data_IF_384160463623
#
_entry.id   IF_384160463623
#
_cell.length_a   1.000
_cell.length_b   1.000
_cell.length_c   1.000
_cell.angle_alpha   90.00
_cell.angle_beta   90.00
_cell.angle_gamma   90.00
#
_symmetry.space_group_name_H-M   'P 1'
#
loop_
_entity.id
_entity.type
_entity.pdbx_description
1 polymer ?
#
# COMPACT_ATOMS: atom_id res chain seq x y z
N UNK A 1 -18.05 19.93 -27.16
CA UNK A 1 -18.11 20.09 -25.95
C UNK A 1 -17.61 18.19 -25.75
N UNK A 2 -16.36 17.80 -25.19
CA UNK A 2 -15.95 16.58 -25.43
C UNK A 2 -15.80 16.31 -23.91
N UNK A 3 -16.03 15.04 -23.99
CA UNK A 3 -15.86 13.95 -22.78
C UNK A 3 -14.35 13.80 -22.43
N UNK A 4 -13.94 13.99 -21.15
CA UNK A 4 -12.48 13.29 -21.15
C UNK A 4 -12.50 11.76 -21.27
N UNK A 5 -11.44 11.16 -21.43
CA UNK A 5 -11.45 9.75 -21.62
C UNK A 5 -10.58 9.57 -20.36
N UNK A 6 -11.27 8.97 -19.13
CA UNK A 6 -10.55 8.26 -18.36
C UNK A 6 -9.60 7.56 -18.71
N UNK A 7 -8.46 7.30 -18.04
CA UNK A 7 -7.71 5.78 -18.37
C UNK A 7 -8.01 4.58 -17.80
N UNK A 8 -8.22 3.67 -18.54
CA UNK A 8 -8.49 2.33 -18.12
C UNK A 8 -7.62 2.03 -17.02
N UNK A 9 -7.94 1.94 -15.42
CA UNK A 9 -7.63 1.39 -14.26
C UNK A 9 -7.12 -0.26 -14.00
N UNK A 10 -7.41 -0.86 -15.27
CA UNK A 10 -6.81 -2.14 -15.13
C UNK A 10 -5.76 -2.13 -15.98
N UNK A 11 -4.78 -1.27 -16.83
CA UNK A 11 -3.95 -0.92 -17.52
C UNK A 11 -2.86 -0.92 -16.39
N UNK A 12 -2.64 0.13 -15.23
CA UNK A 12 -1.94 0.11 -14.49
C UNK A 12 -1.44 -0.71 -13.46
N UNK A 13 -2.44 -2.00 -13.01
CA UNK A 13 -2.43 -2.88 -12.37
C UNK A 13 -1.41 -3.82 -12.81
N UNK A 14 -1.33 -3.79 -14.49
CA UNK A 14 -0.10 -5.06 -14.93
C UNK A 14 0.56 -4.51 -14.93
N UNK A 15 1.31 -3.34 -14.73
CA UNK A 15 2.99 -3.24 -14.78
C UNK A 15 3.48 -3.64 -13.05
N UNK A 16 2.94 -3.75 -12.22
CA UNK A 16 3.36 -3.80 -11.19
C UNK A 16 3.29 -5.33 -10.47
N UNK A 17 3.05 -5.95 -11.01
CA UNK A 17 3.02 -7.80 -10.85
C UNK A 17 3.79 -8.56 -11.55
N UNK A 18 4.79 -7.48 -12.68
CA UNK A 18 6.18 -8.63 -13.33
C UNK A 18 7.17 -8.41 -13.24
N UNK A 19 7.67 -8.12 -11.35
CA UNK A 19 9.16 -8.34 -10.72
C UNK A 19 9.57 -9.51 -9.69
N UNK A 20 9.31 -10.37 -9.97
CA UNK A 20 9.86 -11.66 -8.77
C UNK A 20 10.15 -12.92 -9.57
N UNK A 21 11.46 -12.42 -10.06
CA UNK A 21 12.28 -14.36 -10.59
C UNK A 21 13.63 -13.51 -10.61
N UNK A 22 14.46 -14.68 -9.98
CA UNK A 22 15.83 -14.94 -9.97
C UNK A 22 16.74 -14.30 -8.58
N UNK A 23 16.86 -15.23 -7.36
CA UNK A 23 18.24 -14.65 -7.25
C UNK A 23 18.59 -16.40 -6.71
N UNK A 24 19.39 -16.58 -6.84
CA UNK A 24 20.31 -17.83 -7.45
C UNK A 24 21.51 -17.54 -5.95
N UNK A 25 20.89 -18.77 -4.86
CA UNK A 25 22.42 -18.48 -3.79
C UNK A 25 23.80 -19.06 -3.93
N UNK A 26 24.42 -18.06 -4.08
CA UNK A 26 25.81 -18.42 -3.85
C UNK A 26 26.44 -18.65 -2.56
N UNK A 27 26.60 -20.07 -2.40
CA UNK A 27 27.67 -20.38 -1.73
C UNK A 27 28.70 -20.84 -1.84
N UNK A 28 29.66 -19.43 -1.36
CA UNK A 28 30.69 -19.62 -1.34
C UNK A 28 31.67 -20.58 -0.04
N UNK A 29 32.33 -21.74 -0.43
CA UNK A 29 32.51 -22.86 0.81
C UNK A 29 34.34 -22.35 0.25
N UNK A 30 35.24 -22.09 1.15
CA UNK A 30 36.69 -22.32 1.03
C UNK A 30 37.34 -23.76 0.77
N UNK A 31 38.01 -24.25 0.27
CA UNK A 31 38.89 -25.40 0.17
C UNK A 31 39.39 -26.23 1.18
N UNK A 32 39.82 -27.82 1.34
CA UNK A 32 41.08 -27.86 0.77
C UNK A 32 41.11 -29.56 1.06
N UNK A 33 41.82 -30.10 0.06
CA UNK A 33 42.55 -31.53 0.14
C UNK A 33 42.06 -32.91 -0.69
N UNK A 34 42.26 -33.53 -1.91
CA UNK A 34 43.47 -33.63 -2.39
C UNK A 34 42.64 -34.84 -3.46
N UNK A 35 43.68 -34.28 -4.75
CA UNK A 35 43.15 -35.03 -5.91
C UNK A 35 43.55 -37.05 -6.08
N UNK A 36 42.58 -37.34 -6.58
CA UNK A 36 42.75 -38.93 -7.02
C UNK A 36 42.25 -38.87 -8.54
N UNK A 37 42.52 -39.80 -9.21
CA UNK A 37 42.99 -40.28 -10.43
C UNK A 37 41.15 -40.57 -11.32
N UNK A 38 41.24 -40.19 -12.96
CA UNK A 38 40.21 -40.15 -13.54
C UNK A 38 39.98 -41.60 -14.28
N UNK A 39 38.76 -41.71 -14.29
CA UNK A 39 38.26 -42.66 -14.59
C UNK A 39 36.84 -42.30 -15.67
N UNK A 40 37.26 -42.58 -17.20
CA UNK A 40 36.08 -41.66 -18.27
C UNK A 40 35.31 -43.35 -18.41
N UNK A 41 33.75 -42.39 -18.05
CA UNK A 41 32.57 -43.11 -18.31
C UNK A 41 31.72 -42.36 -19.90
N UNK A 42 31.65 -42.74 -20.46
CA UNK A 42 31.12 -42.76 -22.32
C UNK A 42 29.80 -41.60 -21.92
N UNK A 43 29.31 -40.73 -22.82
CA UNK A 43 28.78 -39.64 -22.81
C UNK A 43 27.12 -40.44 -23.25
N UNK A 44 26.22 -40.45 -21.87
CA UNK A 44 24.96 -41.10 -22.17
C UNK A 44 24.05 -39.30 -22.65
N UNK A 45 24.20 -39.46 -23.79
CA UNK A 45 22.81 -38.26 -24.87
C UNK A 45 21.66 -38.75 -24.32
N UNK A 46 21.00 -37.95 -23.14
CA UNK A 46 19.48 -38.11 -22.89
C UNK A 46 18.97 -36.80 -23.88
N UNK A 47 18.50 -37.21 -24.98
CA UNK A 47 17.37 -36.59 -25.46
C UNK A 47 16.52 -35.57 -24.32
N UNK A 48 16.32 -34.38 -23.85
CA UNK A 48 15.73 -33.64 -23.10
C UNK A 48 14.48 -32.82 -24.26
N UNK A 49 13.25 -33.76 -23.59
CA UNK A 49 12.46 -33.03 -24.73
C UNK A 49 11.56 -32.31 -23.94
N UNK A 50 11.61 -30.89 -24.75
CA UNK A 50 10.80 -29.57 -24.33
C UNK A 50 9.57 -30.16 -23.94
N UNK A 51 8.74 -30.26 -22.50
CA UNK A 51 7.97 -30.13 -21.86
C UNK A 51 7.46 -29.08 -22.13
N UNK A 52 6.69 -28.68 -22.68
CA UNK A 52 6.42 -26.87 -22.81
C UNK A 52 5.12 -27.25 -21.57
N UNK A 53 5.60 -27.09 -20.59
CA UNK A 53 4.63 -27.02 -19.27
C UNK A 53 3.63 -25.51 -19.72
N UNK A 54 2.73 -25.37 -20.03
CA UNK A 54 1.50 -24.74 -20.70
C UNK A 54 1.19 -24.81 -19.11
N UNK A 55 1.19 -24.15 -18.16
CA UNK A 55 0.93 -23.84 -16.86
C UNK A 55 -0.25 -22.95 -17.62
N UNK A 56 -1.71 -23.46 -17.43
CA UNK A 56 -2.96 -22.83 -18.27
C UNK A 56 -3.01 -22.24 -16.78
N UNK A 57 -2.56 -21.08 -17.10
CA UNK A 57 -3.13 -20.11 -15.68
C UNK A 57 -4.38 -20.46 -15.69
N UNK A 58 -5.65 -20.82 -14.70
CA UNK A 58 -6.73 -20.95 -14.47
C UNK A 58 -6.87 -20.06 -13.80
N UNK A 59 -7.79 -18.99 -14.65
CA UNK A 59 -8.40 -18.00 -14.33
C UNK A 59 -9.52 -18.46 -12.77
N UNK A 60 -8.86 -18.36 -11.62
CA UNK A 60 -9.96 -18.35 -10.66
C UNK A 60 -11.00 -17.65 -11.06
N UNK A 61 -12.26 -17.96 -10.77
CA UNK A 61 -13.14 -16.95 -11.40
C UNK A 61 -13.75 -16.16 -9.72
N UNK A 62 -13.81 -15.14 -9.92
CA UNK A 62 -14.17 -14.44 -8.74
C UNK A 62 -15.51 -14.66 -8.45
N UNK A 63 -15.23 -14.76 -6.25
CA UNK A 63 -16.09 -14.82 -5.62
C UNK A 63 -17.35 -14.60 -5.90
N UNK A 64 -18.91 -15.32 -5.92
CA UNK A 64 -20.01 -14.45 -6.17
C UNK A 64 -20.19 -13.39 -4.84
N UNK A 65 -21.35 -12.53 -5.17
CA UNK A 65 -21.26 -11.48 -4.23
C UNK A 65 -22.11 -11.98 -3.07
N UNK A 66 -22.03 -11.89 -1.84
CA UNK A 66 -22.66 -12.27 -1.00
C UNK A 66 -23.99 -11.83 -0.61
N UNK A 67 -25.21 -12.13 0.18
CA UNK A 67 -26.61 -11.96 0.19
C UNK A 67 -26.10 -10.84 1.38
N UNK A 68 -26.93 -9.97 1.17
CA UNK A 68 -26.92 -8.65 2.13
C UNK A 68 -27.49 -8.59 3.70
N UNK A 69 -27.08 -8.65 4.07
CA UNK A 69 -27.33 -8.26 5.90
C UNK A 69 -29.74 -8.05 5.62
N UNK A 70 -30.27 -8.58 5.62
CA UNK A 70 -31.89 -8.26 5.48
C UNK A 70 -32.10 -7.06 6.59
N UNK A 71 -31.73 -6.95 7.97
CA UNK A 71 -31.76 -5.77 8.52
C UNK A 71 -31.31 -4.72 8.93
N UNK A 72 -30.87 -4.00 7.96
CA UNK A 72 -29.87 -2.78 7.92
C UNK A 72 -30.30 -1.54 8.37
N UNK A 73 -29.57 -1.13 10.19
CA UNK A 73 -29.21 -0.12 10.53
C UNK A 73 -29.43 1.16 9.18
N UNK A 74 -30.13 2.23 9.77
CA UNK A 74 -29.95 3.54 9.29
C UNK A 74 -28.75 3.68 9.27
N UNK A 75 -27.54 4.48 8.07
CA UNK A 75 -26.51 4.69 7.85
C UNK A 75 -25.74 5.59 9.03
N UNK A 76 -24.43 5.34 9.40
CA UNK A 76 -24.14 6.12 10.79
C UNK A 76 -22.58 6.60 10.21
N UNK A 77 -22.26 7.84 10.36
CA UNK A 77 -21.04 8.47 10.44
C UNK A 77 -20.30 8.33 11.18
N UNK A 78 -18.91 7.57 10.90
CA UNK A 78 -18.30 6.85 12.09
C UNK A 78 -17.52 8.30 12.99
N UNK A 79 -17.51 7.79 14.59
CA UNK A 79 -16.95 8.80 14.46
C UNK A 79 -15.39 8.47 14.90
N UNK A 80 -14.82 9.50 14.72
CA UNK A 80 -13.40 10.11 14.59
C UNK A 80 -12.58 9.62 15.93
N UNK A 81 -13.64 9.42 17.25
CA UNK A 81 -12.91 9.72 18.69
C UNK A 81 -12.15 7.98 18.48
N UNK A 82 -13.13 7.11 18.16
CA UNK A 82 -12.74 5.51 17.76
C UNK A 82 -12.07 5.29 16.42
N UNK A 83 -11.51 6.35 15.84
CA UNK A 83 -10.64 5.48 14.81
C UNK A 83 -9.17 5.71 15.20
N UNK A 84 -8.55 4.79 15.57
CA UNK A 84 -7.21 4.79 15.51
C UNK A 84 -6.18 5.20 14.55
N UNK A 85 -5.84 6.89 14.61
CA UNK A 85 -4.80 6.83 13.46
C UNK A 85 -3.31 6.40 13.50
N UNK A 86 -2.87 5.34 12.85
CA UNK A 86 -1.87 4.69 12.78
C UNK A 86 -1.22 5.93 12.07
N UNK A 87 -0.25 5.58 12.69
CA UNK A 87 0.95 6.79 12.42
C UNK A 87 2.32 5.88 12.89
N UNK A 88 3.05 4.90 11.63
CA UNK A 88 3.71 3.67 11.53
C UNK A 88 4.66 3.80 12.12
N UNK A 89 5.59 3.92 13.49
CA UNK A 89 7.03 3.53 13.40
C UNK A 89 7.91 2.78 12.42
N UNK A 90 9.16 3.59 12.54
CA UNK A 90 10.18 2.61 11.40
C UNK A 90 9.88 1.34 11.07
N UNK A 91 9.28 0.19 11.76
CA UNK A 91 9.54 -1.20 11.89
C UNK A 91 7.85 -1.50 11.58
N UNK A 92 6.81 -1.03 11.50
CA UNK A 92 5.80 -1.28 11.23
C UNK A 92 5.58 -1.73 10.03
N UNK A 93 4.93 -2.72 9.88
CA UNK A 93 4.31 -3.39 8.37
C UNK A 93 3.16 -2.33 8.27
N UNK A 94 2.87 -1.47 7.09
CA UNK A 94 2.23 -0.78 6.44
C UNK A 94 1.66 -1.49 5.42
N UNK A 95 2.01 -2.55 5.04
CA UNK A 95 1.50 -2.81 3.88
C UNK A 95 1.95 -2.44 2.70
N UNK A 96 1.31 -3.15 1.37
CA UNK A 96 2.10 -2.83 0.06
C UNK A 96 0.33 -1.18 -0.43
N UNK A 97 -0.36 -0.72 0.29
CA UNK A 97 -1.24 0.22 -0.44
C UNK A 97 -2.02 0.44 0.39
N UNK A 98 -3.49 1.17 0.33
CA UNK A 98 -4.86 1.70 1.15
C UNK A 98 -5.69 1.03 0.19
N UNK A 99 -6.74 1.02 0.93
CA UNK A 99 -8.12 0.91 1.27
C UNK A 99 -8.78 2.18 0.73
N UNK A 100 -9.34 3.02 0.05
CA UNK A 100 -10.28 4.29 -0.31
C UNK A 100 -11.26 4.58 -0.82
N UNK A 101 -11.73 5.46 -0.85
CA UNK A 101 -12.75 5.99 -1.56
C UNK A 101 -11.93 6.56 -3.23
N UNK A 102 -12.74 6.11 -4.24
CA UNK A 102 -12.03 6.81 -5.48
C UNK A 102 -12.70 8.19 -5.72
N UNK A 103 -13.88 8.68 -5.22
CA UNK A 103 -14.29 10.36 -5.30
C UNK A 103 -13.84 10.74 -3.82
N UNK A 104 -12.99 11.55 -3.79
CA UNK A 104 -11.95 12.87 -3.00
C UNK A 104 -13.87 13.36 -1.95
N UNK A 105 -13.49 13.29 -0.53
CA UNK A 105 -15.09 13.87 0.05
C UNK A 105 -14.96 15.40 -0.11
N UNK A 106 -16.35 15.59 -0.46
CA UNK A 106 -16.29 16.83 -0.71
C UNK A 106 -15.84 17.72 0.46
N UNK A 107 -14.91 19.00 0.01
CA UNK A 107 -14.61 19.86 1.47
C UNK A 107 -15.29 20.65 1.99
N UNK A 108 -16.01 21.03 0.92
CA UNK A 108 -17.06 21.83 1.31
C UNK A 108 -18.40 21.40 1.90
N UNK A 109 -18.46 20.19 1.90
CA UNK A 109 -19.69 19.43 2.67
C UNK A 109 -19.47 19.52 4.23
N UNK A 110 -20.26 20.39 5.06
CA UNK A 110 -20.78 20.65 6.28
C UNK A 110 -20.67 18.98 7.04
N UNK A 111 -20.99 17.88 6.43
CA UNK A 111 -21.57 16.74 7.10
C UNK A 111 -19.73 15.79 7.19
N UNK A 112 -18.61 16.69 6.30
CA UNK A 112 -17.36 15.52 6.15
C UNK A 112 -16.47 15.96 7.24
N UNK A 113 -16.78 16.22 8.53
CA UNK A 113 -15.87 16.28 9.59
C UNK A 113 -15.02 15.21 10.20
N UNK A 114 -15.17 14.31 9.76
CA UNK A 114 -14.64 13.10 9.45
C UNK A 114 -14.00 12.63 8.67
N UNK A 115 -12.68 12.32 8.93
CA UNK A 115 -12.02 12.01 7.55
C UNK A 115 -12.22 10.06 7.27
N UNK A 116 -13.19 9.78 7.90
CA UNK A 116 -14.03 8.64 7.53
C UNK A 116 -15.33 8.25 7.21
N UNK A 117 -15.93 9.35 6.46
CA UNK A 117 -17.23 9.65 6.79
C UNK A 117 -17.91 8.52 4.96
N UNK A 118 -16.88 8.81 4.62
CA UNK A 118 -17.01 7.65 3.13
C UNK A 118 -17.45 6.19 3.76
N UNK A 119 -17.30 5.69 4.96
CA UNK A 119 -17.85 4.42 5.39
C UNK A 119 -19.06 4.45 5.38
N UNK A 120 -19.71 5.53 5.83
CA UNK A 120 -21.49 5.61 5.46
C UNK A 120 -21.88 4.75 4.26
N UNK A 121 -21.03 5.24 3.29
CA UNK A 121 -21.78 5.19 2.06
C UNK A 121 -21.60 4.16 0.67
N UNK A 122 -20.56 3.01 1.92
CA UNK A 122 -19.82 1.80 0.94
C UNK A 122 -20.29 0.32 1.36
N UNK A 123 -20.19 -0.80 0.85
CA UNK A 123 -20.63 -1.79 1.34
C UNK A 123 -19.25 -2.98 0.55
N UNK A 124 -18.57 -3.41 1.85
CA UNK A 124 -17.87 -4.70 1.37
C UNK A 124 -18.24 -5.66 2.16
N UNK A 125 -17.96 -6.53 1.64
CA UNK A 125 -18.07 -8.19 2.19
C UNK A 125 -16.95 -8.65 2.64
N UNK A 126 -16.92 -9.04 4.04
CA UNK A 126 -15.51 -9.60 4.66
C UNK A 126 -15.54 -10.87 5.00
N UNK A 127 -14.27 -11.74 4.51
CA UNK A 127 -13.71 -12.73 4.48
C UNK A 127 -13.01 -13.05 5.30
N UNK A 128 -12.63 -14.42 6.42
CA UNK A 128 -11.36 -14.88 7.12
C UNK A 128 -10.96 -15.32 6.01
N UNK A 129 -10.19 -15.78 5.24
CA UNK A 129 -9.74 -16.23 4.05
C UNK A 129 -10.31 -16.05 2.99
N UNK A 130 -9.76 -15.85 1.58
CA UNK A 130 -9.97 -16.35 0.40
C UNK A 130 -11.02 -17.26 -0.02
N UNK A 131 -10.79 -18.46 0.51
CA UNK A 131 -11.29 -20.28 0.37
C UNK A 131 -12.65 -20.13 1.24
N UNK A 132 -13.11 -19.19 2.20
CA UNK A 132 -13.95 -19.18 3.03
C UNK A 132 -15.01 -18.82 3.02
N UNK A 133 -16.42 -18.85 3.65
CA UNK A 133 -17.85 -18.21 3.28
C UNK A 133 -17.18 -16.33 4.20
N UNK A 134 -18.18 -15.70 3.35
CA UNK A 134 -18.20 -14.34 4.44
C UNK A 134 -18.61 -14.41 5.53
N UNK A 135 -17.55 -13.72 6.50
CA UNK A 135 -18.17 -13.86 8.12
C UNK A 135 -19.19 -12.35 8.53
N UNK A 136 -19.21 -11.16 7.34
CA UNK A 136 -19.39 -10.43 7.54
C UNK A 136 -19.52 -9.23 6.51
N UNK A 137 -19.99 -7.86 7.03
CA UNK A 137 -20.03 -6.86 5.78
C UNK A 137 -19.46 -5.47 6.68
N UNK A 138 -18.86 -4.90 6.32
CA UNK A 138 -18.42 -3.39 6.26
C UNK A 138 -19.48 -2.73 5.75
N UNK A 139 -20.26 -2.10 5.71
CA UNK A 139 -21.62 -1.32 5.29
C UNK A 139 -22.35 -0.04 6.01
N UNK A 140 -22.31 1.06 5.27
CA UNK A 140 -23.28 1.80 5.80
C UNK A 140 -22.38 2.41 7.27
N UNK A 141 -21.34 2.65 7.31
CA UNK A 141 -20.94 2.80 8.68
C UNK A 141 -20.91 1.96 10.03
N UNK A 142 -21.70 0.78 9.37
CA UNK A 142 -21.37 -0.43 10.49
C UNK A 142 -20.52 -1.56 9.95
N UNK A 143 -20.30 -2.36 11.03
CA UNK A 143 -19.60 -3.83 10.96
C UNK A 143 -20.71 -4.82 11.45
N UNK A 144 -21.26 -5.58 10.63
CA UNK A 144 -21.81 -6.44 10.94
C UNK A 144 -21.58 -8.34 10.18
N UNK A 145 -21.38 -8.54 12.05
CA UNK A 145 -20.66 -10.00 11.44
C UNK A 145 -21.47 -10.97 11.33
N UNK A 146 -21.85 -11.95 10.68
CA UNK A 146 -23.28 -12.91 10.65
C UNK A 146 -23.68 -13.35 11.73
N UNK A 147 -24.91 -13.63 11.95
CA UNK A 147 -26.11 -13.27 13.36
C UNK A 147 -25.35 -12.99 14.64
N UNK A 148 -24.91 -11.81 14.47
CA UNK A 148 -24.55 -10.94 15.55
C UNK A 148 -24.95 -9.76 15.18
N UNK A 149 -25.31 -9.41 16.49
CA UNK A 149 -25.60 -7.40 16.28
C UNK A 149 -24.61 -6.77 15.74
N UNK A 150 -25.31 -5.31 14.96
CA UNK A 150 -24.44 -4.57 14.19
C UNK A 150 -23.41 -3.79 15.19
N UNK A 151 -22.15 -2.96 14.60
CA UNK A 151 -21.32 -2.28 15.93
C UNK A 151 -21.33 -1.51 15.02
N UNK A 152 -21.33 0.20 15.61
CA UNK A 152 -20.87 0.98 14.79
C UNK A 152 -19.77 1.49 14.54
N UNK A 153 -18.73 2.05 13.68
CA UNK A 153 -17.44 2.27 13.54
C UNK A 153 -17.06 3.55 14.13
N UNK A 154 -15.82 3.38 14.76
CA UNK A 154 -15.81 4.51 15.61
C UNK A 154 -16.36 4.83 16.91
N UNK A 155 -17.68 4.00 17.38
CA UNK A 155 -18.58 3.95 18.52
C UNK A 155 -18.67 3.19 19.41
N UNK A 156 -18.96 1.88 18.66
CA UNK A 156 -19.34 0.37 19.15
C UNK A 156 -17.85 -0.56 18.83
N UNK A 157 -17.23 -0.05 18.24
CA UNK A 157 -15.84 -0.32 17.64
C UNK A 157 -14.90 0.14 17.24
N UNK A 158 -13.57 0.42 17.64
CA UNK A 158 -12.63 0.69 17.18
C UNK A 158 -11.97 0.16 16.01
N UNK A 159 -11.66 1.35 15.04
CA UNK A 159 -10.79 1.12 13.98
C UNK A 159 -10.05 1.61 13.55
N UNK A 160 -8.82 0.74 13.25
CA UNK A 160 -7.40 1.32 12.95
C UNK A 160 -7.32 1.71 11.62
N UNK A 161 -6.83 3.30 10.96
CA UNK A 161 -6.83 3.58 9.72
C UNK A 161 -5.74 4.35 9.51
N UNK A 162 -5.01 4.72 8.35
CA UNK A 162 -4.35 5.79 8.17
C UNK A 162 -4.13 6.33 7.53
N UNK A 163 -3.72 7.87 7.99
CA UNK A 163 -4.09 9.06 7.22
C UNK A 163 -2.86 9.30 5.88
N UNK A 164 -3.52 9.79 4.90
CA UNK A 164 -2.74 9.70 3.81
C UNK A 164 -2.46 11.05 2.95
N UNK A 165 -2.69 12.47 3.72
CA UNK A 165 -3.22 13.73 3.45
C UNK A 165 -4.42 14.40 4.24
N UNK A 166 -4.54 15.55 3.70
CA UNK A 166 -5.72 16.37 3.89
C UNK A 166 -6.97 15.26 4.05
N UNK A 167 -8.18 15.68 4.43
CA UNK A 167 -7.69 14.76 5.89
C UNK A 167 -9.02 13.59 5.69
N UNK A 168 -8.39 12.53 4.93
CA UNK A 168 -8.72 10.94 4.33
C UNK A 168 -7.93 10.23 5.44
N UNK A 169 -8.91 9.33 5.91
CA UNK A 169 -8.70 8.28 6.70
C UNK A 169 -9.01 7.07 5.59
N UNK A 170 -8.16 6.16 5.48
CA UNK A 170 -7.79 4.96 4.75
C UNK A 170 -7.41 3.53 5.24
N UNK A 171 -8.03 2.51 5.21
CA UNK A 171 -7.61 1.05 5.19
C UNK A 171 -6.00 0.77 4.83
N UNK A 172 -4.98 -0.02 5.82
CA UNK A 172 -3.89 -0.02 4.76
C UNK A 172 -3.96 -1.74 4.43
N UNK A 173 -3.93 -1.88 3.36
CA UNK A 173 -3.60 -3.04 2.56
C UNK A 173 -2.41 -3.93 2.64
N UNK A 174 -2.49 -4.75 3.31
CA UNK A 174 -1.28 -5.60 3.38
C UNK A 174 -1.04 -6.50 2.62
N UNK A 175 -1.92 -6.85 1.87
CA UNK A 175 -1.42 -8.08 0.61
C UNK A 175 -2.50 -8.08 -0.05
N UNK A 176 -2.31 -7.61 -1.67
CA UNK A 176 -2.94 -8.12 -2.50
C UNK A 176 -2.57 -9.22 -4.15
N UNK A 177 -3.57 -10.13 -4.05
CA UNK A 177 -2.73 -11.56 -4.82
C UNK A 177 -3.53 -11.14 -6.33
N UNK A 178 -2.72 -12.17 -7.26
CA UNK A 178 -2.96 -11.85 -8.49
C UNK A 178 -4.49 -12.13 -8.96
N UNK A 179 -5.32 -13.23 -8.09
CA UNK A 179 -6.79 -13.28 -8.64
C UNK A 179 -7.54 -12.32 -8.07
N UNK A 180 -7.36 -11.33 -7.11
CA UNK A 180 -7.91 -10.23 -6.76
C UNK A 180 -8.39 -10.24 -5.56
N UNK A 181 -8.27 -10.94 -4.78
CA UNK A 181 -8.08 -11.36 -3.09
C UNK A 181 -7.04 -10.30 -2.59
N UNK A 182 -7.56 -9.57 -1.83
CA UNK A 182 -6.77 -8.41 -1.12
C UNK A 182 -6.88 -8.69 0.86
N UNK A 183 -5.75 -8.73 1.86
CA UNK A 183 -5.81 -8.70 2.78
C UNK A 183 -5.76 -7.02 3.17
N UNK A 184 -6.58 -6.62 4.20
CA UNK A 184 -6.77 -5.00 5.16
C UNK A 184 -6.73 -5.34 6.51
N UNK A 185 -5.77 -4.28 7.04
CA UNK A 185 -6.65 -3.87 8.39
C UNK A 185 -7.32 -3.62 8.95
N UNK A 186 -8.42 -3.56 9.91
CA UNK A 186 -9.57 -2.34 10.10
C UNK A 186 -9.28 -2.55 11.73
N UNK A 187 -9.15 -3.03 12.31
CA UNK A 187 -8.80 -2.83 13.64
C UNK A 187 -7.06 -3.22 14.27
N UNK A 188 -6.58 -2.60 15.03
CA UNK A 188 -5.25 -3.03 15.67
C UNK A 188 -4.97 -4.45 15.53
N UNK A 189 -5.59 -5.62 15.92
CA UNK A 189 -5.40 -6.64 15.65
C UNK A 189 -6.37 -7.79 14.66
N UNK A 190 -7.19 -6.87 13.74
CA UNK A 190 -7.93 -7.61 12.71
C UNK A 190 -7.72 -7.21 11.40
N UNK A 191 -7.46 -8.37 10.73
CA UNK A 191 -7.53 -8.37 9.49
C UNK A 191 -8.48 -8.69 9.04
N UNK A 192 -8.64 -8.64 7.37
CA UNK A 192 -9.88 -9.11 7.16
C UNK A 192 -9.70 -9.59 5.38
N UNK A 193 -9.96 -10.10 4.81
CA UNK A 193 -9.80 -10.37 2.99
C UNK A 193 -11.25 -9.96 2.45
N UNK A 194 -11.14 -9.26 1.42
CA UNK A 194 -11.64 -8.90 0.69
C UNK A 194 -11.48 -9.01 -0.85
N UNK A 195 -12.35 -9.08 -2.37
CA UNK A 195 -12.36 -9.59 -3.20
C UNK A 195 -12.65 -8.18 -4.03
N UNK A 196 -11.32 -7.96 -5.19
CA UNK A 196 -11.62 -6.69 -6.21
C UNK A 196 -12.93 -6.56 -6.89
N UNK A 197 -13.87 -7.64 -7.39
CA UNK A 197 -15.39 -7.31 -8.03
C UNK A 197 -15.99 -6.67 -6.96
N UNK A 198 -15.92 -6.32 -5.54
CA UNK A 198 -17.15 -6.40 -5.23
C UNK A 198 -16.79 -4.64 -4.11
N UNK A 199 -15.70 -4.14 -4.64
CA UNK A 199 -15.32 -2.90 -4.55
C UNK A 199 -16.34 -1.41 -5.08
N UNK A 200 -17.34 -1.85 -5.68
CA UNK A 200 -18.27 -0.76 -6.31
C UNK A 200 -19.47 -1.19 -5.83
N UNK A 201 -19.97 -1.77 -5.03
CA UNK A 201 -21.18 -2.35 -4.19
C UNK A 201 -21.95 -1.77 -3.55
N UNK A 202 -20.74 -0.55 -3.32
CA UNK A 202 -21.47 0.65 -2.22
C UNK A 202 -22.23 1.99 -3.10
N UNK A 203 -22.57 2.96 -2.51
CA UNK A 203 -22.61 4.09 -3.29
C UNK A 203 -21.70 4.97 -3.90
N UNK A 204 -20.41 4.82 -3.08
CA UNK A 204 -19.66 4.89 -2.82
C UNK A 204 -18.50 4.08 -3.48
N UNK A 205 -17.89 4.03 -4.91
CA UNK A 205 -16.53 2.73 -5.28
C UNK A 205 -15.41 2.52 -4.55
N UNK A 206 -14.92 2.00 -4.39
CA UNK A 206 -13.62 1.83 -3.29
C UNK A 206 -12.41 1.40 -4.59
N UNK A 207 -11.47 1.96 -4.67
CA UNK A 207 -10.33 1.23 -4.72
C UNK A 207 -8.96 0.85 -3.94
N UNK A 208 -8.07 0.00 -4.10
CA UNK A 208 -7.05 0.07 -4.34
C UNK A 208 -5.61 0.81 -4.92
N UNK A 209 -5.14 1.35 -3.96
CA UNK A 209 -4.06 2.41 -4.00
C UNK A 209 -3.07 2.36 -3.49
N UNK A 210 -1.85 1.95 -4.68
CA UNK A 210 -0.58 1.39 -3.89
C UNK A 210 0.43 2.80 -3.48
N UNK A 211 1.09 2.03 -2.19
CA UNK A 211 2.02 3.33 -1.47
C UNK A 211 2.61 4.16 -2.79
N UNK A 212 2.90 3.53 -4.10
CA UNK A 212 4.36 4.05 -4.68
C UNK A 212 3.09 5.35 -5.34
N UNK A 213 2.17 5.22 -5.49
CA UNK A 213 0.99 5.91 -6.58
C UNK A 213 0.72 7.33 -5.61
N UNK A 214 0.46 6.76 -4.09
CA UNK A 214 -0.25 7.79 -2.78
C UNK A 214 1.37 8.69 -2.51
N UNK A 215 2.64 8.36 -2.55
CA UNK A 215 3.82 9.03 -1.78
C UNK A 215 3.61 9.86 -3.73
N UNK A 216 3.74 9.75 -5.25
CA UNK A 216 4.28 10.15 -5.63
C UNK A 216 3.34 11.53 -5.65
N UNK A 217 2.16 11.30 -5.51
CA UNK A 217 0.94 12.69 -5.08
C UNK A 217 0.90 13.39 -3.79
N UNK A 218 1.72 13.01 -3.21
CA UNK A 218 1.61 13.80 -1.75
C UNK A 218 2.17 14.66 -1.60
N UNK A 219 1.78 16.43 -0.94
CA UNK A 219 2.06 17.31 -1.11
C UNK A 219 3.90 17.27 -0.47
N UNK A 220 3.77 16.54 0.41
CA UNK A 220 5.45 16.33 1.83
C UNK A 220 4.84 14.99 1.98
N UNK A 221 6.36 15.09 2.33
CA UNK A 221 6.54 13.47 2.69
C UNK A 221 7.37 13.52 4.29
N UNK A 222 7.80 12.74 5.01
CA UNK A 222 8.63 12.10 6.01
C UNK A 222 9.39 11.68 6.36
N UNK A 223 10.85 11.23 6.84
CA UNK A 223 11.01 10.11 7.07
C UNK A 223 10.70 9.65 8.80
N UNK A 224 10.28 8.09 8.47
CA UNK A 224 9.73 7.02 9.50
C UNK A 224 10.55 7.15 10.96
N UNK A 225 12.18 7.45 10.78
CA UNK A 225 13.22 7.17 11.12
C UNK A 225 13.50 8.63 11.74
N UNK A 226 12.52 9.47 12.65
CA UNK A 226 13.36 10.85 13.14
C UNK A 226 14.47 11.10 13.63
N UNK A 227 15.59 11.78 13.73
CA UNK A 227 16.67 12.10 14.09
C UNK A 227 17.72 11.70 13.09
N UNK A 228 17.57 10.93 12.21
CA UNK A 228 18.46 10.22 11.29
C UNK A 228 18.50 11.08 9.67
N UNK A 229 19.82 11.92 9.37
CA UNK A 229 19.69 12.10 8.21
C UNK A 229 19.47 11.19 7.07
N UNK A 230 19.44 11.12 5.79
CA UNK A 230 19.05 10.06 4.93
C UNK A 230 20.28 11.16 3.75
N UNK A 231 20.99 9.72 2.53
CA UNK A 231 21.44 9.99 2.01
C UNK A 231 20.46 10.48 0.51
N UNK A 232 20.74 11.64 0.23
CA UNK A 232 20.62 12.18 -1.53
C UNK A 232 21.29 11.92 -2.17
N UNK A 233 21.23 11.08 -3.32
CA UNK A 233 21.88 10.86 -4.44
C UNK A 233 21.40 11.40 -5.97
N UNK A 234 22.35 11.56 -6.92
CA UNK A 234 22.22 11.72 -8.13
C UNK A 234 21.13 11.28 -9.02
N UNK A 235 21.41 9.93 -8.41
CA UNK A 235 20.62 8.84 -9.70
C UNK A 235 19.69 7.74 -8.66
N UNK A 236 19.00 7.28 -9.08
CA UNK A 236 18.14 6.33 -8.27
C UNK A 236 18.82 5.07 -8.19
N UNK A 237 20.28 4.90 -7.72
CA UNK A 237 21.28 3.62 -7.15
C UNK A 237 21.90 3.78 -6.47
N UNK A 238 22.34 2.80 -5.38
CA UNK A 238 22.97 3.08 -4.01
C UNK A 238 24.65 3.14 -4.06
N UNK A 239 25.03 3.14 -5.51
CA UNK A 239 26.43 3.66 -6.02
C UNK A 239 26.50 4.99 -6.54
N UNK A 240 25.28 5.64 -6.69
CA UNK A 240 25.72 7.34 -7.21
C UNK A 240 26.29 8.12 -6.35
N UNK A 241 26.97 8.68 -6.74
CA UNK A 241 27.39 9.73 -5.89
C UNK A 241 26.24 10.77 -4.76
N UNK A 242 26.71 10.89 -3.54
CA UNK A 242 26.14 11.72 -2.62
C UNK A 242 25.84 13.28 -2.67
N UNK A 243 24.51 13.51 -3.56
CA UNK A 243 24.36 14.98 -3.15
C UNK A 243 24.01 15.52 -1.74
N UNK A 244 23.48 15.41 -0.99
CA UNK A 244 23.25 15.92 0.18
C UNK A 244 22.93 14.84 1.34
N UNK A 245 23.28 14.86 2.71
CA UNK A 245 22.31 14.53 3.29
C UNK A 245 20.62 15.32 4.20
N UNK A 246 19.87 14.63 3.85
CA UNK A 246 18.47 15.01 4.01
C UNK A 246 18.29 15.29 5.59
N UNK A 247 18.23 16.20 6.71
CA UNK A 247 17.65 15.80 7.81
C UNK A 247 16.54 15.89 8.04
N UNK A 248 15.70 15.58 9.24
CA UNK A 248 14.85 15.04 9.59
C UNK A 248 13.85 16.42 9.95
N UNK A 249 14.40 17.76 9.82
CA UNK A 249 13.86 19.42 9.79
C UNK A 249 13.80 19.91 8.18
N UNK A 250 13.97 19.18 7.33
CA UNK A 250 13.17 19.15 5.91
C UNK A 250 12.33 19.56 5.60
N UNK A 251 12.03 20.40 4.29
CA UNK A 251 10.92 20.00 3.46
C UNK A 251 10.75 18.88 2.41
N UNK A 252 10.41 18.12 2.36
CA UNK A 252 10.68 17.10 1.12
C UNK A 252 9.52 16.83 0.35
N UNK A 253 9.45 17.18 -0.74
CA UNK A 253 8.31 17.80 -2.00
C UNK A 253 8.68 16.15 -2.44
N UNK A 254 7.21 15.30 -2.84
CA UNK A 254 7.76 14.44 -4.21
C UNK A 254 7.70 14.58 -4.92
N UNK A 255 8.65 14.17 -6.23
CA UNK A 255 8.71 14.35 -7.74
C UNK A 255 8.70 13.88 -8.33
N UNK A 256 9.19 12.00 -8.03
CA UNK A 256 8.81 11.01 -9.54
C UNK A 256 9.58 10.18 -8.46
N UNK A 257 8.82 8.51 -8.51
CA UNK A 257 9.04 7.42 -8.51
C UNK A 257 10.30 6.74 -9.63
N UNK A 258 11.50 5.78 -9.51
CA UNK A 258 11.78 4.72 -9.69
C UNK A 258 12.09 3.68 -9.11
N UNK A 259 11.59 2.67 -8.29
CA UNK A 259 11.15 1.17 -8.33
C UNK A 259 11.79 2.14 -7.13
N UNK A 260 12.73 1.86 -6.12
CA UNK A 260 13.00 2.04 -4.49
C UNK A 260 13.26 3.37 -4.13
N UNK A 261 13.31 4.06 -5.03
CA UNK A 261 13.69 5.44 -5.38
C UNK A 261 12.78 6.70 -5.71
N UNK A 262 12.92 7.34 -4.77
CA UNK A 262 11.78 8.81 -4.77
C UNK A 262 12.74 9.94 -5.34
N UNK A 263 12.43 10.54 -6.06
CA UNK A 263 13.02 11.79 -6.74
C UNK A 263 12.20 12.97 -5.92
N UNK A 264 12.93 13.39 -5.18
CA UNK A 264 12.51 14.43 -4.02
C UNK A 264 13.53 16.24 -4.15
N UNK A 265 12.35 17.17 -4.24
CA UNK A 265 12.73 18.52 -3.69
C UNK A 265 12.85 18.80 -2.27
N UNK A 266 14.09 19.02 -1.92
CA UNK A 266 14.43 19.06 -0.25
C UNK A 266 14.55 20.55 -0.09
N UNK A 267 14.19 21.38 1.10
CA UNK A 267 14.70 22.78 1.32
C UNK A 267 14.79 22.73 2.88
N UNK A 268 16.37 22.72 2.72
CA UNK A 268 16.75 23.28 4.43
C UNK A 268 17.75 24.15 4.46
N UNK A 269 17.63 24.40 5.84
CA UNK A 269 17.08 24.03 7.16
C UNK A 269 15.74 24.61 6.74
N UNK A 270 14.57 23.84 7.75
CA UNK A 270 12.93 23.99 7.70
C UNK A 270 13.04 24.21 9.03
N UNK A 271 11.74 25.13 9.49
CA UNK A 271 11.02 24.49 11.03
C UNK A 271 9.72 24.40 10.38
N UNK A 272 9.41 22.78 10.60
CA UNK A 272 7.98 23.05 10.06
C UNK A 272 8.14 22.92 8.40
N UNK A 273 6.56 24.10 8.23
CA UNK A 273 6.61 24.18 6.90
C UNK A 273 7.39 25.66 5.91
N UNK A 274 8.32 25.89 6.64
CA UNK A 274 8.83 27.88 6.99
C UNK A 274 10.40 27.11 6.65
N UNK A 275 10.83 27.14 4.83
CA UNK A 275 12.25 27.69 5.39
C UNK A 275 12.76 28.47 6.10
N UNK A 276 13.86 28.28 6.88
CA UNK A 276 14.73 29.06 8.18
C UNK A 276 15.73 29.91 6.88
N UNK A 277 16.02 31.40 7.52
CA UNK A 277 17.24 32.19 6.48
C UNK A 277 18.33 31.53 6.20
N UNK A 278 18.84 31.31 4.73
CA UNK A 278 19.86 30.67 4.49
C UNK A 278 19.63 29.23 4.26
N UNK A 279 18.22 29.07 3.74
CA UNK A 279 17.64 27.88 3.38
C UNK A 279 18.23 27.46 1.80
N UNK A 280 18.75 25.99 1.32
CA UNK A 280 19.10 25.98 0.43
C UNK A 280 17.85 25.00 -0.28
N UNK A 281 17.72 24.53 -1.78
CA UNK A 281 16.93 24.03 -2.28
C UNK A 281 17.95 22.73 -3.20
N UNK A 282 17.64 21.76 -2.93
CA UNK A 282 18.40 20.70 -3.89
C UNK A 282 17.34 20.01 -4.26
N UNK A 283 17.41 18.77 -5.47
CA UNK A 283 16.82 17.76 -6.07
C UNK A 283 17.50 16.54 -5.79
N UNK A 284 17.33 15.09 -5.50
CA UNK A 284 17.84 14.67 -5.83
C UNK A 284 17.11 12.68 -5.57
N UNK A 285 17.59 11.71 -5.23
CA UNK A 285 16.91 10.63 -5.49
C UNK A 285 17.37 10.02 -3.52
N UNK A 286 16.07 10.18 -2.81
CA UNK A 286 15.84 9.43 -1.78
C UNK A 286 15.46 8.11 -1.98
N UNK A 287 15.89 7.01 -0.69
CA UNK A 287 15.44 5.52 -0.78
C UNK A 287 14.14 6.14 0.11
N UNK A 288 13.22 5.50 -0.48
CA UNK A 288 12.04 5.50 -0.17
C UNK A 288 11.23 4.09 0.23
N UNK A 289 11.75 2.95 0.52
CA UNK A 289 11.72 2.02 0.73
C UNK A 289 12.86 0.93 0.94
N UNK A 290 13.18 -0.02 1.82
CA UNK A 290 14.02 -0.75 2.27
C UNK A 290 14.17 -2.23 1.19
N UNK A 291 14.89 -3.26 1.71
CA UNK A 291 14.88 -4.55 1.01
C UNK A 291 14.07 -5.22 1.45
N UNK A 292 13.37 -5.09 2.34
CA UNK A 292 12.43 -5.85 2.85
C UNK A 292 10.95 -5.15 2.25
N UNK A 293 10.97 -4.24 1.49
CA UNK A 293 9.97 -3.61 1.31
C UNK A 293 9.01 -2.85 1.92
N UNK A 294 9.29 -2.24 2.90
CA UNK A 294 9.20 -1.62 4.11
C UNK A 294 9.18 -0.35 3.90
N UNK A 295 8.25 0.88 3.74
CA UNK A 295 8.55 1.84 3.70
C UNK A 295 9.60 2.83 4.53
N UNK A 296 10.19 3.74 4.21
CA UNK A 296 11.17 4.88 5.10
C UNK A 296 10.86 6.00 5.09
N UNK A 297 9.86 6.45 4.16
CA UNK A 297 8.89 7.34 4.42
C UNK A 297 7.60 7.85 4.30
N UNK A 298 7.19 8.51 5.06
CA UNK A 298 5.48 8.59 5.19
C UNK A 298 5.62 10.26 4.93
N UNK A 299 3.74 9.63 4.85
CA UNK A 299 2.73 11.44 4.65
C UNK A 299 2.95 12.02 5.63
N UNK A 300 3.79 13.43 5.35
CA UNK A 300 3.71 14.30 6.50
C UNK A 300 2.33 14.93 6.99
N UNK A 301 2.26 14.76 8.29
CA UNK A 301 1.05 15.31 9.09
C UNK A 301 0.75 16.39 8.81
N UNK A 302 1.67 17.34 8.00
CA UNK A 302 1.55 18.87 8.37
C UNK A 302 1.34 19.08 6.60
N UNK A 303 0.09 20.31 6.46
CA UNK A 303 0.00 20.86 5.44
C UNK A 303 0.60 21.70 5.65
N UNK A 304 2.02 21.68 4.43
CA UNK A 304 2.64 22.82 3.38
C UNK A 304 2.24 22.96 2.01
#
# INVERSE_FOLDING_TARGET
>A
MAKPHSPNLLQALRHALWRREHWTAIAIGLLAAPSLPVIAAPPQAWARTPTTNTLIKQDTAAPPVPTRPVNLPAPVTPDDSGIIDLRPSPSDDVGIGQLRPTLEPDPDSSDSSSGASWLRDIALPVYPSPESEPWGWIIHGWLIPNNSSPLAIGRDAAFSMVRTGQPLYTFPVLELRSDGWFRFQYTPAGVAWAHVTHLDLGTVPLAIEPWDISMKDAAQVEFRRPGLSQPMRLEPRSTAPLQALVGPNSIIQPLDLDGDWLRVRVTQPAQGCMPLPGSSVAEGWVRWRNEADVPLVWFSARSC
#
